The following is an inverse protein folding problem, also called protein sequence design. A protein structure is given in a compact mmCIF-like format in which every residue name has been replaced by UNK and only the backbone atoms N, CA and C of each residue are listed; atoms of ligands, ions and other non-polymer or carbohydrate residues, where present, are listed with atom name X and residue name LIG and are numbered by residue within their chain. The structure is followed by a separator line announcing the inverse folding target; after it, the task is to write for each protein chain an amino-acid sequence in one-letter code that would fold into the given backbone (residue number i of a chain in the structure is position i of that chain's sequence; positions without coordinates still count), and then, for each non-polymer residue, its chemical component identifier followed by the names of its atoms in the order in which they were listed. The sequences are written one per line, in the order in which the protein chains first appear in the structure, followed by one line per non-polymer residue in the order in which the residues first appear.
data_IF_366796838819
#
_entry.id   IF_366796838819
#
_cell.length_a   1.000
_cell.length_b   1.000
_cell.length_c   1.000
_cell.angle_alpha   90.00
_cell.angle_beta   90.00
_cell.angle_gamma   90.00
#
_symmetry.space_group_name_H-M   'P 1'
#
loop_
_entity.id
_entity.type
_entity.pdbx_description
1 polymer ?
#
# COMPACT_ATOMS: atom_id res chain seq x y z
N UNK A 1 -8.07 -34.42 -19.20
CA UNK A 1 -6.64 -33.64 -19.40
C UNK A 1 -6.92 -32.86 -17.66
N UNK A 2 -5.87 -33.02 -16.81
CA UNK A 2 -5.49 -33.08 -15.75
C UNK A 2 -5.03 -31.39 -15.07
N UNK A 3 -5.99 -30.96 -14.82
CA UNK A 3 -5.98 -29.57 -14.00
C UNK A 3 -5.64 -29.22 -12.67
N UNK A 4 -5.07 -28.11 -12.26
CA UNK A 4 -5.26 -28.13 -10.81
C UNK A 4 -6.54 -27.39 -10.67
N UNK A 5 -7.21 -26.62 -10.67
CA UNK A 5 -7.86 -25.77 -10.04
C UNK A 5 -9.53 -25.70 -11.47
N UNK A 6 -10.50 -25.61 -11.46
CA UNK A 6 -11.27 -24.71 -12.19
C UNK A 6 -11.63 -23.53 -12.28
N UNK A 7 -11.33 -22.80 -13.25
CA UNK A 7 -12.06 -21.21 -13.42
C UNK A 7 -13.75 -21.19 -13.70
N UNK A 8 -14.30 -20.65 -13.14
CA UNK A 8 -15.45 -20.04 -13.42
C UNK A 8 -16.30 -18.81 -13.80
N UNK A 9 -15.89 -18.43 -15.16
CA UNK A 9 -16.80 -17.49 -15.77
C UNK A 9 -17.47 -16.82 -15.51
N UNK A 10 -17.39 -15.32 -14.96
CA UNK A 10 -18.29 -14.16 -14.55
C UNK A 10 -19.99 -14.57 -15.21
N UNK A 11 -19.94 -15.18 -16.24
CA UNK A 11 -21.35 -15.33 -16.92
C UNK A 11 -21.93 -16.83 -16.55
N UNK A 12 -21.25 -17.42 -15.83
CA UNK A 12 -21.57 -18.92 -15.59
C UNK A 12 -21.60 -19.11 -13.78
N UNK A 13 -22.09 -18.03 -13.37
CA UNK A 13 -21.96 -17.48 -11.66
C UNK A 13 -23.40 -18.55 -11.29
N UNK A 14 -24.03 -18.40 -12.48
CA UNK A 14 -25.90 -18.32 -11.58
C UNK A 14 -26.37 -20.00 -12.91
N UNK A 15 -24.97 -20.45 -13.51
CA UNK A 15 -25.63 -21.96 -14.06
C UNK A 15 -25.48 -23.23 -12.97
N UNK A 16 -26.66 -23.26 -12.89
CA UNK A 16 -26.33 -24.92 -11.36
C UNK A 16 -25.94 -25.94 -11.76
N UNK A 17 -25.74 -26.24 -13.78
CA UNK A 17 -25.22 -27.63 -14.04
C UNK A 17 -23.90 -27.49 -14.13
N UNK A 18 -23.24 -26.39 -14.15
CA UNK A 18 -21.91 -26.45 -14.38
C UNK A 18 -21.38 -26.70 -13.02
N UNK A 19 -21.98 -25.32 -12.26
CA UNK A 19 -21.52 -25.89 -10.67
C UNK A 19 -21.67 -26.88 -10.21
N UNK A 20 -22.37 -27.51 -10.51
CA UNK A 20 -22.56 -29.25 -9.62
C UNK A 20 -21.51 -29.97 -10.47
N UNK A 21 -21.14 -30.17 -11.53
CA UNK A 21 -20.14 -30.66 -12.41
C UNK A 21 -18.68 -30.03 -12.12
N UNK A 22 -18.58 -28.58 -11.66
CA UNK A 22 -17.55 -28.53 -11.28
C UNK A 22 -16.69 -28.83 -9.69
N UNK A 23 -18.38 -28.82 -9.04
CA UNK A 23 -17.92 -29.19 -7.14
C UNK A 23 -17.18 -30.69 -7.48
N UNK A 24 -18.47 -31.60 -7.91
CA UNK A 24 -18.19 -33.05 -8.22
C UNK A 24 -16.76 -33.55 -8.50
N UNK A 25 -15.65 -32.63 -8.97
CA UNK A 25 -14.59 -32.95 -9.58
C UNK A 25 -13.52 -32.64 -7.86
N UNK A 26 -13.99 -32.17 -6.94
CA UNK A 26 -13.73 -32.43 -5.62
C UNK A 26 -11.95 -31.11 -5.98
N UNK A 27 -11.97 -30.46 -6.86
CA UNK A 27 -11.26 -29.53 -7.19
C UNK A 27 -10.68 -28.28 -6.45
N UNK A 28 -10.02 -27.72 -6.51
CA UNK A 28 -10.02 -26.14 -6.13
C UNK A 28 -11.07 -25.34 -7.29
N UNK A 29 -11.49 -24.07 -6.46
CA UNK A 29 -12.41 -23.52 -7.57
C UNK A 29 -11.96 -21.97 -7.70
N UNK A 30 -11.77 -21.37 -8.50
CA UNK A 30 -11.72 -19.62 -9.30
C UNK A 30 -13.17 -19.16 -9.59
N UNK A 31 -13.62 -18.54 -8.80
CA UNK A 31 -15.09 -17.93 -9.35
C UNK A 31 -15.08 -16.61 -9.25
N UNK A 32 -15.11 -15.86 -10.41
CA UNK A 32 -15.39 -14.55 -10.92
C UNK A 32 -16.75 -14.18 -10.46
N UNK A 33 -16.57 -12.69 -10.42
CA UNK A 33 -18.22 -12.11 -9.71
C UNK A 33 -18.45 -11.19 -10.80
N UNK A 34 -18.31 -10.90 -11.89
CA UNK A 34 -18.56 -9.92 -12.86
C UNK A 34 -20.10 -10.21 -13.32
N UNK A 35 -20.78 -8.89 -13.52
CA UNK A 35 -22.24 -9.10 -13.73
C UNK A 35 -23.26 -9.79 -12.57
N UNK A 36 -22.61 -10.33 -11.76
CA UNK A 36 -23.25 -10.70 -10.75
C UNK A 36 -23.45 -10.05 -9.45
N UNK A 37 -24.73 -9.53 -8.60
CA UNK A 37 -25.07 -8.86 -7.58
C UNK A 37 -24.97 -9.72 -6.19
N UNK A 38 -24.44 -9.71 -4.94
CA UNK A 38 -24.71 -10.37 -3.86
C UNK A 38 -25.21 -11.36 -3.90
N UNK A 39 -26.58 -11.70 -3.84
CA UNK A 39 -27.44 -12.85 -3.93
C UNK A 39 -27.16 -14.12 -4.85
N UNK A 40 -25.99 -14.06 -6.00
CA UNK A 40 -26.26 -14.96 -7.12
C UNK A 40 -25.00 -15.09 -6.61
N UNK A 41 -24.11 -14.05 -6.13
CA UNK A 41 -22.83 -14.78 -5.56
C UNK A 41 -23.20 -15.69 -4.22
N UNK A 42 -23.57 -15.37 -3.28
CA UNK A 42 -23.96 -16.19 -2.23
C UNK A 42 -24.86 -17.63 -2.86
N UNK A 43 -25.32 -17.04 -3.86
CA UNK A 43 -26.28 -19.06 -4.01
C UNK A 43 -25.24 -19.89 -5.20
N UNK A 44 -24.11 -19.15 -5.54
CA UNK A 44 -22.90 -20.23 -6.00
C UNK A 44 -21.98 -20.24 -4.80
N UNK A 45 -21.55 -19.63 -4.21
CA UNK A 45 -20.45 -20.26 -3.18
C UNK A 45 -21.47 -20.99 -2.22
N UNK A 46 -22.66 -21.40 -1.79
CA UNK A 46 -23.66 -21.95 -1.05
C UNK A 46 -23.75 -23.04 -1.74
N UNK A 47 -23.80 -22.88 -3.33
CA UNK A 47 -23.78 -24.81 -3.81
C UNK A 47 -22.69 -25.12 -3.80
N UNK A 48 -21.28 -24.73 -4.04
CA UNK A 48 -19.94 -24.94 -4.55
C UNK A 48 -19.76 -25.88 -3.41
N UNK A 49 -19.76 -25.34 -2.32
CA UNK A 49 -19.76 -25.50 -0.60
C UNK A 49 -20.49 -26.85 -0.36
N UNK A 50 -22.02 -26.82 -0.57
CA UNK A 50 -23.08 -27.91 -0.29
C UNK A 50 -22.34 -29.31 -1.00
N UNK A 51 -22.04 -28.93 -2.12
CA UNK A 51 -21.91 -30.12 -3.41
C UNK A 51 -20.17 -30.67 -2.94
N UNK A 52 -19.72 -30.20 -2.12
CA UNK A 52 -17.57 -30.67 -2.34
C UNK A 52 -16.76 -29.92 -2.74
N UNK A 53 -17.02 -28.97 -3.17
CA UNK A 53 -15.79 -28.55 -4.28
C UNK A 53 -15.25 -28.07 -3.26
N UNK A 54 -13.68 -28.20 -3.87
CA UNK A 54 -12.29 -27.79 -2.82
C UNK A 54 -11.76 -26.26 -2.48
N UNK A 55 -11.04 -26.21 -2.55
CA UNK A 55 -10.91 -24.40 -2.09
C UNK A 55 -11.30 -23.65 -2.81
N UNK A 56 -11.63 -22.38 -2.37
CA UNK A 56 -12.19 -21.97 -3.10
C UNK A 56 -11.92 -20.13 -3.06
N UNK A 57 -11.43 -19.73 -4.33
CA UNK A 57 -11.14 -18.19 -4.37
C UNK A 57 -12.31 -17.19 -5.34
N UNK A 58 -12.87 -16.22 -4.56
CA UNK A 58 -13.86 -15.41 -5.36
C UNK A 58 -12.91 -14.30 -5.60
N UNK A 59 -12.99 -13.63 -6.89
CA UNK A 59 -12.43 -12.92 -7.78
C UNK A 59 -13.46 -11.75 -8.13
N UNK A 60 -12.98 -10.55 -7.84
CA UNK A 60 -13.83 -9.41 -7.37
C UNK A 60 -13.35 -9.03 -9.54
N UNK A 61 -14.16 -8.98 -10.44
CA UNK A 61 -14.34 -8.54 -11.56
C UNK A 61 -15.52 -7.67 -11.80
N UNK A 62 -15.26 -6.85 -13.10
CA UNK A 62 -15.94 -6.11 -13.84
C UNK A 62 -15.96 -6.24 -14.96
N UNK A 63 -17.02 -7.03 -15.50
CA UNK A 63 -16.70 -7.28 -17.01
C UNK A 63 -17.41 -6.17 -17.98
N UNK A 64 -16.15 -5.12 -18.42
CA UNK A 64 -15.90 -3.97 -19.44
C UNK A 64 -14.62 -3.96 -19.57
N UNK A 65 -14.57 -4.28 -21.30
CA UNK A 65 -13.21 -4.56 -21.28
C UNK A 65 -12.98 -3.17 -22.92
N UNK A 66 -12.17 -2.29 -22.28
CA UNK A 66 -11.55 -2.00 -20.62
C UNK A 66 -12.67 -1.57 -19.62
N UNK A 67 -12.12 -1.82 -18.46
CA UNK A 67 -12.87 -1.73 -17.46
C UNK A 67 -12.39 -0.10 -16.70
N UNK A 68 -12.80 1.14 -16.79
CA UNK A 68 -12.30 2.55 -16.49
C UNK A 68 -11.80 2.20 -14.79
N UNK A 69 -10.63 2.98 -14.32
CA UNK A 69 -11.07 3.20 -12.63
C UNK A 69 -11.64 3.39 -11.61
N UNK A 70 -12.78 3.91 -11.78
CA UNK A 70 -13.67 4.47 -11.13
C UNK A 70 -14.29 2.54 -10.79
N UNK A 71 -14.36 1.90 -12.11
CA UNK A 71 -15.06 0.45 -11.77
C UNK A 71 -14.36 -0.49 -11.79
N UNK A 72 -13.52 -1.04 -11.05
CA UNK A 72 -12.43 -1.75 -11.24
C UNK A 72 -13.40 -2.26 -9.47
N UNK A 73 -13.85 -1.42 -8.72
CA UNK A 73 -14.39 -2.29 -7.17
C UNK A 73 -13.11 -2.34 -6.66
N UNK A 74 -12.18 -2.02 -5.63
CA UNK A 74 -11.00 -3.02 -5.40
C UNK A 74 -11.30 -2.75 -3.57
N UNK A 75 -12.13 -2.23 -3.60
CA UNK A 75 -13.18 -2.21 -1.81
C UNK A 75 -13.46 -3.96 -1.76
N UNK A 76 -14.24 -4.12 -2.74
CA UNK A 76 -15.26 -5.75 -2.89
C UNK A 76 -14.10 -6.35 -2.64
N UNK A 77 -12.58 -6.71 -3.25
CA UNK A 77 -11.60 -7.56 -2.16
C UNK A 77 -12.01 -7.83 -0.83
N UNK A 78 -11.98 -6.95 0.13
CA UNK A 78 -12.47 -7.07 1.62
C UNK A 78 -13.72 -7.38 1.95
N UNK A 79 -14.45 -7.06 1.21
CA UNK A 79 -16.30 -7.35 1.28
C UNK A 79 -16.12 -9.30 1.21
N UNK A 80 -15.37 -9.27 -0.09
CA UNK A 80 -15.67 -11.15 -0.35
C UNK A 80 -14.80 -11.60 0.29
N UNK A 81 -14.08 -11.20 1.19
CA UNK A 81 -12.53 -12.10 2.17
C UNK A 81 -13.80 -11.89 3.76
N UNK A 82 -14.67 -10.53 3.71
CA UNK A 82 -15.44 -11.19 5.23
C UNK A 82 -16.81 -11.79 5.00
N UNK A 83 -17.37 -11.53 3.75
CA UNK A 83 -18.08 -12.27 3.49
C UNK A 83 -18.25 -13.84 3.48
N UNK A 84 -17.26 -14.55 2.34
CA UNK A 84 -16.91 -15.91 2.25
C UNK A 84 -15.60 -15.89 3.10
N UNK A 85 -15.33 -15.85 3.99
CA UNK A 85 -14.27 -16.37 4.79
C UNK A 85 -13.32 -16.80 3.64
N UNK A 86 -12.82 -16.79 2.38
CA UNK A 86 -11.96 -17.26 1.53
C UNK A 86 -10.91 -16.14 0.42
N UNK A 87 -10.52 -17.24 -0.12
CA UNK A 87 -9.22 -16.01 -0.86
C UNK A 87 -10.27 -15.07 -1.81
N UNK A 88 -9.55 -13.82 -1.38
CA UNK A 88 -10.18 -12.69 -2.69
C UNK A 88 -9.03 -12.87 -3.49
N UNK A 89 -9.69 -12.25 -4.78
CA UNK A 89 -8.32 -12.07 -6.02
C UNK A 89 -9.16 -11.35 -6.59
N UNK A 90 -8.56 -10.48 -7.81
CA UNK A 90 -9.50 -9.77 -8.79
C UNK A 90 -8.87 -10.26 -10.23
N UNK A 91 -9.75 -10.36 -11.15
CA UNK A 91 -9.66 -10.99 -11.97
C UNK A 91 -9.92 -9.40 -13.11
N UNK A 92 -8.86 -8.63 -13.95
CA UNK A 92 -8.99 -7.06 -14.05
C UNK A 92 -8.96 -7.07 -16.08
N UNK A 93 -9.58 -5.98 -16.39
CA UNK A 93 -10.09 -6.15 -17.64
C UNK A 93 -9.21 -4.47 -18.43
N UNK A 94 -8.75 -4.14 -16.99
CA UNK A 94 -8.00 -2.50 -17.70
C UNK A 94 -7.29 -2.15 -18.77
N UNK A 95 -6.94 -3.54 -19.25
CA UNK A 95 -5.07 -3.00 -19.80
C UNK A 95 -3.78 -2.88 -18.89
N UNK A 96 -4.05 -2.15 -17.55
CA UNK A 96 -3.22 -1.74 -17.27
C UNK A 96 -2.83 -2.41 -16.32
N UNK A 97 -1.04 -2.12 -15.29
CA UNK A 97 -0.87 -3.19 -14.41
C UNK A 97 -1.47 -2.94 -12.77
N UNK A 98 -2.08 -1.42 -12.88
CA UNK A 98 -2.28 -0.85 -11.67
C UNK A 98 -3.49 -1.13 -10.76
N UNK A 99 -4.84 -1.48 -11.04
CA UNK A 99 -5.25 -2.81 -10.22
C UNK A 99 -4.63 -3.47 -9.45
N UNK A 100 -4.22 -4.36 -9.92
CA UNK A 100 -3.34 -5.84 -9.93
C UNK A 100 -2.60 -5.20 -8.51
N UNK A 101 -1.74 -4.53 -8.59
CA UNK A 101 -0.85 -4.14 -7.70
C UNK A 101 -1.23 -3.60 -6.83
N UNK A 102 -2.89 -2.96 -6.76
CA UNK A 102 -3.18 -2.17 -5.56
C UNK A 102 -4.15 -3.57 -5.02
N UNK A 103 -4.56 -4.18 -5.73
CA UNK A 103 -5.39 -5.43 -5.30
C UNK A 103 -4.45 -6.26 -4.74
N UNK A 104 -3.08 -6.11 -5.06
CA UNK A 104 -2.48 -7.18 -3.93
C UNK A 104 -1.69 -6.55 -2.53
N UNK A 105 -1.50 -5.46 -2.36
CA UNK A 105 -1.73 -3.93 -1.39
C UNK A 105 -2.89 -4.36 -0.53
N UNK A 106 -4.26 -4.41 -1.22
CA UNK A 106 -5.43 -4.66 -0.39
C UNK A 106 -5.76 -6.27 0.63
N UNK A 107 -4.54 -7.33 0.09
CA UNK A 107 -4.56 -8.64 0.46
C UNK A 107 -5.26 -9.74 -0.73
N UNK A 108 -5.39 -9.24 -2.17
CA UNK A 108 -5.75 -9.86 -2.42
C UNK A 108 -4.62 -11.21 -2.95
N UNK A 109 -4.94 -12.16 -2.84
CA UNK A 109 -4.42 -13.41 -3.23
C UNK A 109 -4.21 -14.23 -5.12
N UNK A 110 -4.64 -13.51 -5.56
CA UNK A 110 -5.23 -14.15 -7.17
C UNK A 110 -5.35 -13.45 -7.51
N UNK A 111 -4.26 -13.09 -8.67
CA UNK A 111 -4.44 -12.21 -9.90
C UNK A 111 -4.96 -12.56 -11.31
N UNK A 112 -5.95 -12.31 -12.32
CA UNK A 112 -5.75 -12.78 -13.35
C UNK A 112 -6.23 -11.50 -14.43
N UNK A 113 -5.51 -11.49 -15.46
CA UNK A 113 -5.25 -10.50 -16.48
C UNK A 113 -5.45 -10.95 -17.47
N UNK A 114 -5.64 -10.38 -18.87
CA UNK A 114 -5.73 -10.56 -20.46
C UNK A 114 -4.66 -10.21 -20.67
N UNK A 115 -3.99 -11.18 -21.78
CA UNK A 115 -2.60 -10.85 -22.12
C UNK A 115 -2.09 -10.56 -23.96
N UNK A 116 -1.68 -9.85 -24.05
CA UNK A 116 -1.83 -9.70 -26.08
C UNK A 116 -0.30 -10.03 -25.97
N UNK A 117 0.44 -10.12 -27.07
CA UNK A 117 1.72 -9.95 -27.41
C UNK A 117 2.40 -8.41 -28.38
N UNK A 118 1.51 -7.98 -28.44
CA UNK A 118 1.36 -6.88 -29.07
C UNK A 118 0.09 -5.85 -28.89
N UNK A 119 0.32 -4.78 -28.79
CA UNK A 119 -1.25 -3.61 -28.93
C UNK A 119 -1.65 -3.21 -30.00
N UNK A 120 -0.61 -3.54 -31.25
CA UNK A 120 -1.09 -3.58 -32.67
C UNK A 120 -2.19 -5.05 -32.73
N UNK A 121 -2.36 -6.11 -32.19
CA UNK A 121 -2.99 -6.81 -32.47
C UNK A 121 -4.58 -6.77 -32.57
N UNK A 122 -5.07 -7.85 -33.46
CA UNK A 122 -6.51 -7.84 -33.84
C UNK A 122 -7.16 -8.84 -32.74
N UNK A 123 -8.56 -8.26 -32.29
CA UNK A 123 -9.00 -9.10 -31.27
C UNK A 123 -10.07 -7.62 -30.33
N UNK A 124 -11.29 -8.29 -29.88
CA UNK A 124 -12.16 -7.72 -28.99
C UNK A 124 -11.22 -7.09 -27.84
N UNK A 125 -10.43 -7.85 -27.17
CA UNK A 125 -9.93 -7.80 -26.01
C UNK A 125 -8.50 -7.30 -25.39
N UNK A 126 -8.13 -7.12 -27.13
CA UNK A 126 -6.71 -6.69 -27.34
C UNK A 126 -6.41 -5.20 -26.19
N UNK A 127 -7.47 -4.20 -26.07
CA UNK A 127 -7.41 -3.32 -25.80
C UNK A 127 -7.78 -3.65 -24.05
N UNK A 128 -7.87 -4.57 -23.21
CA UNK A 128 -8.01 -4.80 -21.94
C UNK A 128 -6.97 -5.67 -21.51
N UNK A 129 -6.03 -5.96 -22.27
CA UNK A 129 -5.01 -7.11 -21.97
C UNK A 129 -3.37 -6.02 -21.71
N UNK A 130 -2.69 -6.57 -21.05
CA UNK A 130 -1.43 -6.03 -20.94
C UNK A 130 -0.66 -7.23 -21.83
N UNK A 131 0.53 -6.18 -22.15
CA UNK A 131 1.86 -6.69 -23.23
C UNK A 131 2.51 -7.71 -22.35
N UNK A 132 3.14 -8.60 -22.56
CA UNK A 132 4.23 -9.27 -21.85
C UNK A 132 4.84 -8.66 -21.39
N UNK A 133 5.45 -8.03 -21.34
CA UNK A 133 6.72 -6.98 -20.86
C UNK A 133 5.95 -6.05 -19.70
N UNK A 134 4.50 -5.79 -19.87
CA UNK A 134 3.74 -5.82 -19.01
C UNK A 134 3.31 -6.69 -17.61
N UNK A 135 3.45 -7.74 -18.03
CA UNK A 135 2.97 -8.92 -17.39
C UNK A 135 4.57 -8.83 -16.52
N UNK A 136 5.36 -9.35 -17.38
CA UNK A 136 6.48 -8.78 -16.65
C UNK A 136 6.72 -7.87 -15.77
N UNK A 137 6.82 -6.72 -15.71
CA UNK A 137 6.71 -5.76 -14.95
C UNK A 137 5.88 -5.74 -13.75
N UNK A 138 4.31 -6.60 -14.08
CA UNK A 138 3.42 -7.11 -13.03
C UNK A 138 4.24 -7.99 -11.89
N UNK A 139 4.35 -9.00 -12.44
CA UNK A 139 4.64 -9.72 -11.63
C UNK A 139 6.05 -9.51 -10.65
N UNK A 140 6.91 -8.53 -11.19
CA UNK A 140 8.22 -7.88 -10.22
C UNK A 140 7.91 -6.89 -9.72
N UNK A 141 6.88 -6.05 -9.84
CA UNK A 141 5.96 -5.36 -8.61
C UNK A 141 5.25 -6.01 -8.01
N UNK A 142 4.19 -7.41 -8.14
CA UNK A 142 3.62 -7.88 -6.99
C UNK A 142 4.70 -8.62 -6.04
N UNK A 143 5.96 -9.08 -6.45
CA UNK A 143 7.16 -9.52 -5.83
C UNK A 143 7.77 -8.42 -4.61
N UNK A 144 8.08 -7.38 -5.28
CA UNK A 144 8.31 -6.32 -4.62
C UNK A 144 7.17 -5.60 -3.68
N UNK A 145 5.98 -5.92 -3.95
CA UNK A 145 5.06 -5.16 -2.87
C UNK A 145 4.76 -6.28 -1.83
N UNK A 146 5.05 -7.72 -2.20
CA UNK A 146 5.06 -8.57 -1.23
C UNK A 146 5.71 -8.65 -0.32
N UNK A 147 7.25 -8.56 -1.08
CA UNK A 147 8.27 -8.44 0.28
C UNK A 147 8.32 -6.75 1.17
N UNK A 148 7.80 -5.69 0.42
CA UNK A 148 7.34 -4.81 1.21
C UNK A 148 6.73 -5.31 2.43
N UNK A 149 5.25 -5.41 1.95
CA UNK A 149 4.18 -5.90 2.99
C UNK A 149 5.10 -6.88 4.24
N UNK A 150 6.07 -8.11 3.92
CA UNK A 150 6.21 -9.11 4.55
C UNK A 150 7.41 -8.87 6.04
N UNK A 151 8.21 -7.42 5.44
CA UNK A 151 9.01 -6.05 6.03
C UNK A 151 8.42 -5.41 7.09
N UNK A 152 7.76 -5.51 7.84
CA UNK A 152 7.14 -4.55 8.81
C UNK A 152 8.49 -3.55 9.39
N UNK A 153 8.51 -2.18 9.06
CA UNK A 153 9.31 -1.12 9.73
C UNK A 153 9.05 -0.42 11.12
N UNK A 154 10.04 -0.67 12.25
CA UNK A 154 9.96 -0.04 13.27
C UNK A 154 10.43 0.82 13.11
N UNK A 155 9.48 2.09 13.27
CA UNK A 155 10.16 3.46 13.21
C UNK A 155 11.05 4.30 14.07
N UNK A 156 11.07 3.72 15.32
CA UNK A 156 11.94 4.16 16.48
C UNK A 156 13.44 3.25 16.63
N UNK A 157 13.06 2.19 16.00
CA UNK A 157 14.33 1.43 15.49
C UNK A 157 15.01 1.74 14.57
N UNK A 158 14.06 2.58 13.17
CA UNK A 158 15.04 3.17 12.58
C UNK A 158 15.15 4.63 12.58
N UNK A 159 14.55 5.47 13.32
CA UNK A 159 14.97 6.36 14.12
C UNK A 159 16.23 6.79 14.94
N UNK A 160 16.39 5.16 15.65
CA UNK A 160 17.49 5.26 16.35
C UNK A 160 19.44 5.18 15.78
N UNK A 161 18.78 3.97 14.51
CA UNK A 161 19.74 3.78 13.31
C UNK A 161 20.50 4.91 12.87
N UNK A 162 19.66 6.01 12.26
CA UNK A 162 19.03 7.22 11.51
C UNK A 162 19.70 8.25 12.27
N UNK A 163 20.22 8.37 13.89
CA UNK A 163 20.44 9.41 15.04
C UNK A 163 21.69 10.31 14.42
N UNK A 164 23.17 9.32 13.56
CA UNK A 164 23.83 10.66 12.90
C UNK A 164 23.36 11.48 11.65
N UNK A 165 22.35 10.86 10.97
CA UNK A 165 22.07 11.34 9.84
C UNK A 165 21.01 12.69 10.06
N UNK A 166 20.44 12.15 11.20
CA UNK A 166 19.26 13.06 12.25
C UNK A 166 20.57 14.59 12.81
N UNK A 167 21.30 13.91 13.13
CA UNK A 167 22.43 15.38 13.93
C UNK A 167 22.72 16.06 12.41
N UNK A 168 23.62 15.48 11.09
CA UNK A 168 24.15 16.19 10.14
C UNK A 168 23.01 16.97 9.45
N UNK A 169 21.71 16.26 9.55
CA UNK A 169 20.84 16.79 8.13
C UNK A 169 19.40 18.17 9.21
N UNK A 170 19.59 17.52 10.46
CA UNK A 170 18.63 18.52 11.60
C UNK A 170 19.28 20.08 11.67
N UNK A 171 18.61 20.61 12.50
CA UNK A 171 18.92 22.03 12.75
C UNK A 171 19.22 21.49 14.45
N UNK A 172 19.57 22.93 14.65
CA UNK A 172 20.23 23.56 16.26
C UNK A 172 19.53 24.74 16.35
N UNK A 173 19.19 25.18 17.38
CA UNK A 173 19.08 26.73 17.74
C UNK A 173 20.31 27.25 17.98
N UNK A 174 20.46 28.16 16.84
CA UNK A 174 21.72 29.62 17.05
C UNK A 174 21.85 30.47 17.76
N UNK A 175 22.64 31.33 18.35
CA UNK A 175 22.28 32.80 18.11
C UNK A 175 21.94 33.51 16.59
N UNK A 176 21.17 34.23 16.46
CA UNK A 176 20.88 35.21 14.97
C UNK A 176 22.19 35.93 15.13
N UNK A 177 22.45 36.87 16.07
CA UNK A 177 23.25 37.74 15.85
C UNK A 177 24.13 37.15 17.20
N UNK A 178 25.45 38.46 17.71
CA UNK A 178 26.20 37.87 18.83
C UNK A 178 25.51 38.45 19.86
N UNK A 179 25.65 37.89 21.16
CA UNK A 179 24.44 37.71 22.54
C UNK A 179 25.18 38.25 23.60
N UNK A 180 25.10 38.68 24.82
CA UNK A 180 25.81 39.22 25.79
C UNK A 180 26.24 38.20 26.94
N UNK A 181 26.90 38.62 27.65
CA UNK A 181 26.58 37.47 28.98
C UNK A 181 25.30 38.11 29.53
N UNK A 182 24.54 37.49 30.03
CA UNK A 182 23.58 37.85 30.97
C UNK A 182 22.38 37.92 30.39
N UNK A 183 22.62 38.13 28.91
CA UNK A 183 21.29 38.33 27.86
C UNK A 183 19.45 38.10 28.40
N UNK A 184 18.82 38.21 28.04
CA UNK A 184 17.66 37.79 28.19
C UNK A 184 17.29 37.15 27.45
N UNK A 185 17.16 35.97 26.51
CA UNK A 185 16.61 35.35 25.37
C UNK A 185 15.19 35.61 24.89
N UNK A 186 14.57 36.77 23.84
CA UNK A 186 13.85 36.44 22.84
C UNK A 186 13.64 35.38 21.78
N UNK A 187 12.69 35.31 21.57
CA UNK A 187 12.34 34.35 20.14
C UNK A 187 13.15 34.44 19.15
N UNK A 188 13.04 36.10 18.77
CA UNK A 188 13.73 36.72 17.73
C UNK A 188 15.32 36.24 17.68
N UNK A 189 15.82 36.20 18.73
CA UNK A 189 17.28 36.09 19.23
C UNK A 189 17.85 34.63 18.51
N UNK A 190 17.06 33.91 18.64
CA UNK A 190 17.37 32.37 18.04
C UNK A 190 16.30 32.28 16.81
N UNK A 191 18.15 31.79 15.69
CA UNK A 191 17.34 30.76 14.90
C UNK A 191 18.01 29.37 14.83
N UNK A 192 16.88 28.34 14.03
CA UNK A 192 17.73 27.29 13.31
C UNK A 192 18.05 27.14 12.32
N UNK A 193 19.18 26.85 12.68
CA UNK A 193 20.26 26.24 11.40
C UNK A 193 21.08 24.72 11.98
N UNK A 194 21.46 24.27 10.66
CA UNK A 194 22.08 23.43 10.68
C UNK A 194 23.50 22.73 10.53
N UNK A 195 23.86 22.36 11.14
CA UNK A 195 23.50 20.90 11.32
C UNK A 195 23.02 20.78 13.12
N UNK A 196 22.12 19.96 13.24
CA UNK A 196 21.94 19.65 14.58
C UNK A 196 23.20 19.55 15.39
N UNK A 197 23.13 20.22 16.54
CA UNK A 197 24.52 19.81 17.50
C UNK A 197 24.39 20.74 19.07
N UNK A 198 23.93 21.89 18.46
CA UNK A 198 22.99 22.60 20.13
C UNK A 198 21.94 22.00 20.16
N UNK A 199 21.04 22.89 20.88
CA UNK A 199 19.38 22.74 21.37
C UNK A 199 18.85 22.27 20.52
N UNK A 200 17.44 21.80 20.39
CA UNK A 200 17.23 21.39 19.05
C UNK A 200 15.70 22.66 19.05
N UNK A 201 15.29 23.09 17.93
CA UNK A 201 14.33 23.87 17.53
C UNK A 201 13.11 23.98 18.58
N UNK A 202 12.48 22.51 18.85
CA UNK A 202 11.37 22.50 19.72
C UNK A 202 11.80 22.86 21.03
N UNK A 203 12.81 23.39 21.53
CA UNK A 203 12.89 24.27 22.89
C UNK A 203 12.80 25.88 22.45
N UNK A 204 13.13 26.07 21.99
CA UNK A 204 12.68 27.48 21.55
C UNK A 204 11.76 28.24 22.83
N UNK A 205 10.60 27.91 22.65
CA UNK A 205 9.64 28.70 23.54
C UNK A 205 9.57 28.18 24.98
N UNK A 206 10.73 27.19 25.65
CA UNK A 206 11.26 27.22 26.67
C UNK A 206 12.27 27.94 27.01
N UNK A 207 12.94 28.93 26.39
CA UNK A 207 14.14 29.30 26.37
C UNK A 207 14.10 30.91 26.17
N UNK A 208 12.42 31.14 25.68
CA UNK A 208 12.29 32.87 26.18
C UNK A 208 12.44 33.19 27.15
N UNK A 209 12.74 34.15 27.70
CA UNK A 209 12.92 34.66 29.14
C UNK A 209 13.74 34.44 29.85
N UNK A 210 15.02 33.23 29.06
CA UNK A 210 15.67 32.39 30.34
C UNK A 210 17.23 33.55 29.73
N UNK A 211 17.96 33.53 30.88
CA UNK A 211 18.82 34.25 30.95
C UNK A 211 20.40 33.58 30.29
N UNK A 212 20.89 34.10 29.61
CA UNK A 212 22.28 33.71 29.07
C UNK A 212 23.69 33.86 30.37
N UNK A 213 24.31 32.40 30.66
CA UNK A 213 25.50 32.29 31.11
C UNK A 213 26.69 32.86 31.07
N UNK A 214 26.97 33.10 29.90
CA UNK A 214 27.90 33.63 29.09
C UNK A 214 27.57 34.09 27.61
N UNK A 215 28.91 35.33 27.02
CA UNK A 215 28.24 35.43 25.35
C UNK A 215 28.40 34.89 24.61
N UNK A 216 27.39 34.99 23.70
CA UNK A 216 27.82 33.70 22.20
C UNK A 216 27.84 34.63 20.87
N UNK A 217 28.32 33.87 20.02
CA UNK A 217 28.81 34.54 18.62
C UNK A 217 27.18 34.14 17.55
N UNK A 218 26.90 35.13 16.54
CA UNK A 218 26.13 35.31 15.56
C UNK A 218 26.28 33.83 15.26
N UNK A 219 25.25 32.37 14.92
CA UNK A 219 25.21 31.53 14.12
C UNK A 219 26.44 30.41 15.35
N UNK A 220 26.29 30.49 16.67
CA UNK A 220 27.09 29.88 17.62
C UNK A 220 25.41 29.14 18.24
N UNK A 221 26.00 27.60 18.25
CA UNK A 221 24.47 26.84 18.26
C UNK A 221 25.05 26.83 20.06
N UNK A 222 23.66 26.95 20.63
CA UNK A 222 23.39 27.39 21.87
C UNK A 222 22.91 25.53 23.08
N UNK A 223 23.83 25.28 23.83
CA UNK A 223 23.51 24.54 24.53
C UNK A 223 23.31 24.76 25.91
N UNK A 224 22.76 23.50 26.61
CA UNK A 224 22.07 23.66 28.03
C UNK A 224 23.15 24.66 28.99
N UNK A 225 24.51 24.52 28.81
CA UNK A 225 26.00 25.11 30.05
C UNK A 225 25.57 26.23 29.41
N UNK A 226 24.74 27.04 28.32
CA UNK A 226 24.69 28.59 28.15
C UNK A 226 23.54 29.40 28.64
N UNK A 227 22.95 28.42 29.48
CA UNK A 227 21.47 28.97 30.00
C UNK A 227 21.76 28.97 31.52
N UNK A 228 21.39 30.32 32.15
CA UNK A 228 21.33 30.12 33.65
C UNK A 228 20.27 29.18 34.03
N UNK A 229 20.60 28.57 35.51
CA UNK A 229 19.84 27.43 36.04
C UNK A 229 18.65 28.24 37.04
N UNK A 230 18.97 29.46 37.40
CA UNK A 230 18.39 29.78 38.69
C UNK A 230 16.87 30.57 38.23
#
# INVERSE_FOLDING_TARGET
VGVAAWKIASGEVANPQLLDAVADTGAPVLLSSGMSGWTELDGAVDRLRAAGAGPLAVLQCTSAYPVAPQRVGLNVLGEIRERYGCAAGLSDHSGTIFPALAAVALGGRVIEVHVTLSREMFGPDVAASVTTSELSLLVEGIRYVESALAAPVDKDEVATELAPMRTLFGRSLVARDALPAGHVLAASDLVAKKPAGGMPPARLESLVGRRLRRALRADEPLHDRDIDTS
#
